data_IF_256996731519
#
_entry.id   IF_256996731519
#
_cell.length_a   1.000
_cell.length_b   1.000
_cell.length_c   1.000
_cell.angle_alpha   90.00
_cell.angle_beta   90.00
_cell.angle_gamma   90.00
#
_symmetry.space_group_name_H-M   'P 1'
#
loop_
_entity.id
_entity.type
_entity.pdbx_description
1 polymer ?
#
# COMPACT_ATOMS: atom_id res chain seq x y z
N UNK A 1 21.00 -3.74 -37.97
CA UNK A 1 20.17 -4.08 -37.07
C UNK A 1 20.74 -3.42 -35.95
N UNK A 2 20.12 -1.83 -35.73
CA UNK A 2 20.33 -1.08 -34.40
C UNK A 2 19.54 -1.60 -33.45
N UNK A 3 20.03 -2.00 -32.56
CA UNK A 3 19.63 -2.23 -30.84
C UNK A 3 18.96 -1.24 -30.77
N UNK A 4 18.13 -0.49 -30.30
CA UNK A 4 17.62 0.59 -29.19
C UNK A 4 17.13 0.03 -28.05
N UNK A 5 18.26 0.71 -27.20
CA UNK A 5 18.31 0.38 -25.74
C UNK A 5 17.61 1.93 -25.13
N UNK A 6 16.23 2.40 -24.91
CA UNK A 6 15.77 2.84 -24.10
C UNK A 6 15.97 2.63 -22.53
N UNK A 7 16.91 3.48 -22.08
CA UNK A 7 17.16 3.53 -20.35
C UNK A 7 16.65 5.19 -20.62
N UNK A 8 15.54 5.44 -19.72
CA UNK A 8 16.07 6.50 -18.88
C UNK A 8 15.34 5.91 -17.80
N UNK A 9 15.38 4.91 -16.90
CA UNK A 9 14.83 4.44 -15.88
C UNK A 9 15.70 6.05 -14.79
N UNK A 10 14.66 7.14 -14.44
CA UNK A 10 14.77 7.77 -13.04
C UNK A 10 14.84 7.08 -12.03
N UNK A 11 15.36 8.01 -10.88
CA UNK A 11 15.12 7.13 -9.59
C UNK A 11 13.80 6.58 -9.50
N UNK A 12 13.69 5.28 -8.88
CA UNK A 12 12.68 4.99 -8.21
C UNK A 12 12.20 6.17 -7.13
N UNK A 13 10.71 6.04 -7.48
CA UNK A 13 10.00 6.76 -6.29
C UNK A 13 9.98 6.47 -4.86
N UNK A 14 10.99 7.57 -4.03
CA UNK A 14 10.24 7.46 -2.91
C UNK A 14 9.23 6.81 -2.47
N UNK A 15 9.56 6.40 -0.93
CA UNK A 15 8.20 6.21 -0.18
C UNK A 15 7.17 7.25 0.10
N UNK A 16 7.66 8.34 0.59
CA UNK A 16 7.21 9.66 0.54
C UNK A 16 6.41 9.97 -0.84
N UNK A 17 7.30 9.70 -2.21
CA UNK A 17 6.49 10.36 -2.96
C UNK A 17 5.48 9.14 -3.77
N UNK A 18 5.21 8.16 -3.34
CA UNK A 18 4.16 7.31 -3.29
C UNK A 18 3.02 7.05 -2.36
N UNK A 19 3.33 7.39 -1.20
CA UNK A 19 2.03 8.19 -0.30
C UNK A 19 1.37 9.34 -0.48
N UNK A 20 2.14 10.46 -1.18
CA UNK A 20 1.84 11.50 -1.48
C UNK A 20 0.85 11.45 -3.15
N UNK A 21 0.67 10.72 -3.95
CA UNK A 21 0.67 10.25 -4.86
C UNK A 21 -0.80 9.75 -4.59
N UNK A 22 -0.88 8.55 -3.48
CA UNK A 22 -1.70 8.10 -3.04
C UNK A 22 -2.88 8.79 -2.37
N UNK A 23 -2.62 9.74 -1.38
CA UNK A 23 -3.33 10.56 -0.57
C UNK A 23 -3.99 11.79 -1.45
N UNK A 24 -3.41 12.02 -2.74
CA UNK A 24 -3.79 13.52 -3.62
C UNK A 24 -4.73 12.43 -4.52
N UNK A 25 -4.70 11.08 -4.81
CA UNK A 25 -5.57 10.79 -5.51
C UNK A 25 -6.80 10.51 -5.16
N UNK A 26 -6.56 9.44 -3.43
CA UNK A 26 -8.15 9.51 -2.89
C UNK A 26 -8.57 10.96 -2.32
N UNK A 27 -8.25 12.01 -1.96
CA UNK A 27 -8.92 13.36 -1.84
C UNK A 27 -9.77 13.96 -2.96
N UNK A 28 -8.76 13.30 -4.05
CA UNK A 28 -9.81 13.75 -5.83
C UNK A 28 -11.16 13.16 -5.95
N UNK A 29 -11.02 11.58 -5.72
CA UNK A 29 -11.41 11.06 -5.66
C UNK A 29 -13.06 11.15 -4.85
N UNK A 30 -13.11 11.60 -3.80
CA UNK A 30 -13.81 12.18 -2.36
C UNK A 30 -14.54 13.43 -2.56
N UNK A 31 -13.75 14.18 -3.51
CA UNK A 31 -14.35 15.62 -3.46
C UNK A 31 -15.18 15.79 -4.69
N UNK A 32 -15.51 14.26 -6.03
CA UNK A 32 -16.22 14.44 -6.74
C UNK A 32 -17.83 14.29 -6.49
N UNK A 33 -17.95 13.66 -5.95
CA UNK A 33 -19.50 13.28 -4.96
C UNK A 33 -20.34 12.35 -6.40
N UNK A 34 -19.63 11.96 -6.89
CA UNK A 34 -20.45 11.04 -8.03
C UNK A 34 -20.12 9.48 -7.49
N UNK A 35 -21.59 8.70 -7.44
CA UNK A 35 -21.64 7.18 -7.68
C UNK A 35 -19.55 5.84 -7.92
N UNK A 36 -19.76 6.19 -9.32
CA UNK A 36 -18.15 5.47 -9.65
C UNK A 36 -16.96 5.94 -8.93
N UNK A 37 -16.95 7.56 -8.47
CA UNK A 37 -16.08 7.60 -7.38
C UNK A 37 -16.08 7.11 -6.07
N UNK A 38 -17.12 6.52 -5.54
CA UNK A 38 -17.52 6.50 -3.95
C UNK A 38 -17.03 4.34 -4.19
N UNK A 39 -17.60 4.15 -5.62
CA UNK A 39 -17.13 2.98 -6.33
C UNK A 39 -15.46 2.67 -6.20
N UNK A 40 -14.68 3.43 -6.84
CA UNK A 40 -13.41 3.59 -7.19
C UNK A 40 -12.51 3.55 -5.50
N UNK A 41 -13.43 4.44 -4.45
CA UNK A 41 -13.16 4.46 -3.21
C UNK A 41 -13.37 2.89 -2.29
N UNK A 42 -14.36 2.35 -2.78
CA UNK A 42 -14.20 0.98 -2.19
C UNK A 42 -13.42 0.06 -2.71
N UNK A 43 -12.92 -0.25 -3.67
CA UNK A 43 -11.99 -0.94 -4.85
C UNK A 43 -10.59 -1.02 -3.98
N UNK A 44 -10.65 0.54 -4.19
CA UNK A 44 -9.17 1.38 -3.16
C UNK A 44 -9.07 0.64 -1.92
N UNK A 45 -10.01 0.66 -1.24
CA UNK A 45 -9.78 0.41 0.30
C UNK A 45 -9.80 -1.25 0.52
N UNK A 46 -10.31 -2.04 -0.64
CA UNK A 46 -9.95 -3.68 -0.25
C UNK A 46 -8.67 -3.79 -1.10
N UNK A 47 -8.47 -2.87 -1.87
CA UNK A 47 -6.77 -3.39 -2.25
C UNK A 47 -5.38 -3.31 -1.37
N UNK A 48 -5.66 -2.03 -0.71
CA UNK A 48 -4.68 -1.74 0.15
C UNK A 48 -5.44 -2.39 1.74
N UNK A 49 -6.35 -3.05 2.14
CA UNK A 49 -5.96 -4.37 2.82
C UNK A 49 -5.72 -5.69 2.55
N UNK A 50 -5.42 -6.00 1.15
CA UNK A 50 -4.61 -6.77 0.59
C UNK A 50 -3.35 -6.58 0.64
N UNK A 51 -2.68 -5.43 0.08
CA UNK A 51 -1.74 -5.06 0.51
C UNK A 51 -0.85 -4.63 1.71
N UNK A 52 -1.64 -4.49 2.57
CA UNK A 52 -1.26 -4.26 3.72
C UNK A 52 -0.63 -5.71 4.78
N UNK A 53 -1.95 -6.08 4.26
CA UNK A 53 -1.21 -8.13 4.52
C UNK A 53 -0.14 -8.32 4.03
N UNK A 54 0.05 -8.55 2.90
CA UNK A 54 1.47 -8.73 2.22
C UNK A 54 2.46 -7.99 2.74
N UNK A 55 2.58 -6.66 3.48
CA UNK A 55 3.56 -5.83 3.83
C UNK A 55 3.90 -6.86 4.83
N UNK A 56 2.77 -6.60 5.94
CA UNK A 56 2.64 -7.28 7.22
C UNK A 56 3.17 -8.71 7.17
N UNK A 57 3.72 -9.52 6.13
CA UNK A 57 3.84 -11.20 6.25
C UNK A 57 5.14 -10.49 5.68
N UNK A 58 5.82 -9.63 4.86
CA UNK A 58 7.20 -9.24 4.68
C UNK A 58 7.52 -8.42 5.83
N UNK A 59 7.18 -7.58 6.62
CA UNK A 59 7.92 -7.13 7.81
C UNK A 59 8.30 -8.15 9.01
N UNK A 60 7.28 -9.15 9.18
CA UNK A 60 7.26 -10.35 9.96
C UNK A 60 7.98 -11.12 9.66
N UNK A 61 8.44 -11.43 8.14
CA UNK A 61 9.71 -12.43 8.04
C UNK A 61 11.19 -11.52 7.59
N UNK A 62 10.84 -10.75 7.62
CA UNK A 62 12.25 -9.65 7.56
C UNK A 62 12.15 -9.70 9.69
N UNK A 63 11.64 -9.00 10.05
CA UNK A 63 11.43 -8.84 11.66
C UNK A 63 11.38 -10.07 12.52
N UNK A 64 9.64 -9.39 12.78
CA UNK A 64 9.08 -10.51 13.66
C UNK A 64 7.43 -9.90 13.37
N UNK A 65 6.60 -10.38 14.47
CA UNK A 65 4.96 -9.81 14.68
C UNK A 65 5.61 -9.54 15.53
N UNK A 66 6.55 -9.08 16.77
CA UNK A 66 5.97 -7.81 17.20
C UNK A 66 6.21 -6.90 16.46
N UNK A 67 7.06 -7.00 15.65
CA UNK A 67 7.10 -5.49 14.80
C UNK A 67 6.33 -4.80 13.82
N UNK A 68 5.64 -6.02 13.75
CA UNK A 68 4.15 -5.44 13.03
C UNK A 68 3.25 -4.86 13.91
N UNK A 69 3.36 -5.53 14.94
CA UNK A 69 2.01 -5.30 15.92
C UNK A 69 2.58 -3.81 16.48
N UNK A 70 4.18 -3.44 16.94
CA UNK A 70 4.04 -2.42 17.11
C UNK A 70 4.08 -0.93 15.93
N UNK A 71 4.20 -1.05 14.97
CA UNK A 71 3.91 -0.57 14.12
C UNK A 71 2.40 -0.55 13.59
N UNK A 72 1.19 -1.30 13.78
CA UNK A 72 0.05 -1.02 13.71
C UNK A 72 -0.20 -1.19 15.00
N UNK A 73 0.18 -0.55 15.78
CA UNK A 73 -0.53 -0.35 17.56
C UNK A 73 -1.70 -0.89 17.97
N UNK A 74 -1.27 -2.46 18.13
CA UNK A 74 -1.95 -3.39 18.40
C UNK A 74 -1.28 -4.52 19.07
N UNK A 75 -1.75 -5.67 19.75
CA UNK A 75 -1.03 -6.66 20.25
C UNK A 75 -0.35 -7.43 19.24
N UNK A 76 0.48 -8.20 19.55
CA UNK A 76 1.32 -9.70 18.64
C UNK A 76 0.35 -10.49 18.27
N UNK A 77 -0.45 -11.39 18.91
CA UNK A 77 -1.60 -12.24 18.73
C UNK A 77 -2.73 -11.59 18.02
N UNK A 78 -3.31 -9.99 17.80
CA UNK A 78 -3.94 -9.53 17.11
C UNK A 78 -3.24 -9.47 15.92
N UNK A 79 -2.42 -8.73 15.76
CA UNK A 79 -1.79 -8.57 14.22
C UNK A 79 -1.85 -10.12 13.52
N UNK A 80 -0.95 -11.35 14.68
CA UNK A 80 -1.08 -12.18 13.90
C UNK A 80 -2.04 -13.02 13.09
N UNK A 81 -3.35 -12.90 14.03
CA UNK A 81 -4.68 -13.74 13.80
C UNK A 81 -5.08 -12.82 12.40
N UNK A 82 -4.66 -11.55 12.26
CA UNK A 82 -5.10 -10.52 11.36
C UNK A 82 -4.46 -10.96 10.26
N UNK A 83 -3.44 -11.34 10.08
CA UNK A 83 -2.24 -11.03 8.71
C UNK A 83 -1.32 -12.41 8.31
N UNK A 84 -2.06 -12.77 9.34
CA UNK A 84 -0.74 -14.40 9.02
C UNK A 84 -1.55 -15.35 7.74
N UNK A 85 -2.19 -15.18 7.00
CA UNK A 85 -2.86 -15.66 6.17
C UNK A 85 -3.17 -15.23 5.20
#
# INVERSE_FOLDING_TARGET
>A
MSSHTPAPSGPEPSVSDLEDAALRALAQLSGRGDPEAFQALLRISAAAGEHLGVSARSVAEAASWSAVAGAAGTSRQAAWSRWKT
#
